data_IF_760845915955
#
_entry.id   IF_760845915955
#
_cell.length_a   1.000
_cell.length_b   1.000
_cell.length_c   1.000
_cell.angle_alpha   90.00
_cell.angle_beta   90.00
_cell.angle_gamma   90.00
#
_symmetry.space_group_name_H-M   'P 1'
#
loop_
_entity.id
_entity.type
_entity.pdbx_description
1 polymer ?
#
# COMPACT_ATOMS: atom_id res chain seq x y z
N UNK A 1 2.08 -48.15 -23.96
CA UNK A 1 0.78 -46.09 -24.14
C UNK A 1 1.95 -45.44 -23.08
N UNK A 2 2.58 -44.50 -24.37
CA UNK A 2 3.54 -43.35 -23.82
C UNK A 2 2.29 -42.35 -22.84
N UNK A 3 2.27 -42.00 -21.78
CA UNK A 3 1.75 -40.93 -21.43
C UNK A 3 2.09 -39.45 -21.63
N UNK A 4 1.68 -38.92 -22.76
CA UNK A 4 2.23 -37.61 -22.79
C UNK A 4 1.67 -36.50 -21.54
N UNK A 5 3.03 -36.22 -21.13
CA UNK A 5 2.43 -35.37 -20.01
C UNK A 5 2.26 -33.68 -19.99
N UNK A 6 0.94 -33.51 -20.77
CA UNK A 6 0.75 -31.88 -20.74
C UNK A 6 1.15 -31.44 -19.61
N UNK A 7 2.46 -30.50 -19.16
CA UNK A 7 2.07 -29.52 -18.48
C UNK A 7 1.06 -28.65 -18.64
N UNK A 8 0.24 -28.63 -17.95
CA UNK A 8 -0.78 -27.23 -17.65
C UNK A 8 -0.29 -26.40 -17.12
N UNK A 9 0.86 -24.83 -17.52
CA UNK A 9 0.49 -23.90 -17.49
C UNK A 9 -0.25 -23.52 -17.03
N UNK A 10 -0.81 -23.18 -15.61
CA UNK A 10 -1.65 -22.34 -15.27
C UNK A 10 -1.67 -20.55 -14.87
N UNK A 11 -1.44 -19.84 -16.40
CA UNK A 11 -1.10 -18.72 -16.31
C UNK A 11 -1.86 -17.99 -15.55
N UNK A 12 -1.73 -17.54 -14.03
CA UNK A 12 -1.99 -16.62 -13.04
C UNK A 12 -2.29 -15.16 -14.05
N UNK A 13 -3.96 -15.24 -13.83
CA UNK A 13 -4.51 -13.47 -14.02
C UNK A 13 -4.89 -12.74 -13.21
N UNK A 14 -4.51 -11.99 -12.56
CA UNK A 14 -4.75 -10.77 -12.36
C UNK A 14 -5.79 -10.13 -11.89
N UNK A 15 -6.93 -10.02 -11.16
CA UNK A 15 -8.00 -9.35 -11.54
C UNK A 15 -7.25 -7.29 -11.02
N UNK A 16 -7.46 -7.12 -12.65
CA UNK A 16 -6.58 -5.76 -12.40
C UNK A 16 -7.97 -4.55 -12.63
N UNK A 17 -7.74 -3.60 -11.38
CA UNK A 17 -8.95 -2.52 -11.94
C UNK A 17 -8.37 -1.79 -12.36
N UNK A 18 -7.26 -1.05 -12.32
CA UNK A 18 -6.47 -0.05 -13.44
C UNK A 18 -5.23 -0.16 -13.21
N UNK A 19 -4.30 0.52 -14.24
CA UNK A 19 -2.96 0.79 -14.75
C UNK A 19 -3.04 2.13 -14.99
N UNK A 20 -2.41 2.76 -14.40
CA UNK A 20 -1.93 4.16 -15.07
C UNK A 20 -0.87 5.39 -14.40
N UNK A 21 -0.46 6.35 -14.90
CA UNK A 21 0.79 6.78 -14.88
C UNK A 21 0.15 8.17 -13.72
N UNK A 22 0.43 8.13 -12.89
CA UNK A 22 0.81 9.42 -11.71
C UNK A 22 1.95 10.00 -10.94
N UNK A 23 1.47 10.90 -9.52
CA UNK A 23 2.70 11.07 -8.79
C UNK A 23 2.82 10.12 -7.66
N UNK A 24 3.36 9.46 -6.65
CA UNK A 24 3.06 9.46 -5.31
C UNK A 24 2.26 10.63 -4.15
N UNK A 25 1.08 10.37 -3.93
CA UNK A 25 0.48 11.52 -3.12
C UNK A 25 0.76 11.09 -1.68
N UNK A 26 1.71 9.84 -1.33
CA UNK A 26 1.69 9.49 0.04
C UNK A 26 3.30 9.05 -0.24
N UNK A 27 3.75 8.90 1.20
CA UNK A 27 4.65 7.97 1.73
C UNK A 27 6.17 8.21 1.39
N UNK A 28 7.44 7.60 0.92
CA UNK A 28 8.48 8.01 1.32
C UNK A 28 8.83 9.03 0.12
N UNK A 29 8.44 8.34 -1.62
CA UNK A 29 8.28 8.96 -2.87
C UNK A 29 7.26 10.09 -3.00
N UNK A 30 6.56 10.77 -1.84
CA UNK A 30 5.76 11.32 -2.30
C UNK A 30 6.36 12.40 -3.56
N UNK A 31 5.28 12.82 -4.95
CA UNK A 31 5.77 14.13 -5.84
C UNK A 31 6.27 13.23 -6.65
N UNK A 32 7.14 12.03 -6.70
CA UNK A 32 7.93 11.70 -7.93
C UNK A 32 6.71 10.62 -8.49
N UNK A 33 7.07 10.92 -9.99
CA UNK A 33 6.11 10.12 -11.36
C UNK A 33 6.64 8.63 -11.04
N UNK A 34 5.44 7.66 -10.53
CA UNK A 34 5.08 6.50 -9.99
C UNK A 34 3.60 5.44 -11.77
N UNK A 35 4.57 4.49 -11.77
CA UNK A 35 2.98 3.42 -12.54
C UNK A 35 2.25 3.03 -11.41
N UNK A 36 1.42 3.14 -11.15
CA UNK A 36 -0.03 2.77 -10.03
C UNK A 36 -0.23 0.92 -11.01
N UNK A 37 -0.59 0.00 -10.01
CA UNK A 37 -0.94 -0.96 -10.38
C UNK A 37 -1.97 -1.52 -9.27
N UNK A 38 -3.41 -1.17 -9.32
CA UNK A 38 -4.45 -1.26 -8.54
C UNK A 38 -5.40 -2.13 -8.97
N UNK A 39 -4.90 -3.56 -7.93
CA UNK A 39 -5.54 -5.09 -8.70
C UNK A 39 -7.03 -4.71 -7.01
N UNK A 40 -8.10 -5.90 -7.58
CA UNK A 40 -9.50 -5.98 -7.11
C UNK A 40 -9.24 -6.81 -6.09
N UNK A 41 -10.13 -6.43 -5.48
CA UNK A 41 -10.37 -6.73 -3.87
C UNK A 41 -9.60 -6.81 -2.85
N UNK A 42 -10.67 -6.62 -1.43
CA UNK A 42 -10.03 -6.20 0.07
C UNK A 42 -10.71 -7.61 0.94
N UNK A 43 -9.81 -7.30 1.88
CA UNK A 43 -9.74 -8.13 3.00
C UNK A 43 -10.23 -7.00 4.14
N UNK A 44 -10.39 -6.19 3.87
CA UNK A 44 -11.04 -5.12 4.77
C UNK A 44 -12.44 -3.99 4.66
N UNK A 45 -12.86 -3.58 5.23
CA UNK A 45 -14.34 -2.67 4.84
C UNK A 45 -13.99 -1.55 5.48
N UNK A 46 -13.05 -0.84 5.72
CA UNK A 46 -12.51 0.69 6.41
C UNK A 46 -13.49 1.42 5.99
N UNK A 47 -14.40 2.53 7.19
CA UNK A 47 -15.53 3.23 6.77
C UNK A 47 -15.08 4.35 6.00
N UNK A 48 -13.85 4.76 5.94
CA UNK A 48 -13.30 5.97 5.31
C UNK A 48 -12.69 5.45 4.29
N UNK A 49 -12.78 4.55 3.54
CA UNK A 49 -12.27 3.77 2.07
C UNK A 49 -12.20 4.83 1.05
N UNK A 50 -11.59 5.26 0.60
CA UNK A 50 -11.49 6.22 -0.66
C UNK A 50 -11.65 5.50 -2.12
N UNK A 51 -11.47 4.46 -2.10
CA UNK A 51 -11.11 3.49 -3.60
C UNK A 51 -12.31 2.16 -3.32
N UNK A 52 -12.85 2.11 -2.04
CA UNK A 52 -14.52 1.10 -2.42
C UNK A 52 -14.55 0.66 -4.09
N UNK A 53 -14.63 1.34 -4.62
CA UNK A 53 -14.68 0.66 -5.88
C UNK A 53 -14.00 -0.37 -6.48
N UNK A 54 -12.96 -0.52 -6.38
CA UNK A 54 -11.74 -1.44 -5.82
C UNK A 54 -12.09 -2.71 -5.52
N UNK A 55 -13.39 -2.84 -4.62
CA UNK A 55 -13.55 -3.92 -3.74
C UNK A 55 -15.43 -4.37 -4.27
N UNK A 56 -16.23 -3.22 -4.13
CA UNK A 56 -17.55 -3.00 -4.33
C UNK A 56 -18.04 -3.39 -5.55
N UNK A 57 -17.44 -2.84 -6.89
CA UNK A 57 -18.40 -3.09 -8.40
C UNK A 57 -17.79 -3.76 -9.44
N UNK A 58 -17.04 -4.75 -8.88
CA UNK A 58 -16.29 -5.78 -9.73
C UNK A 58 -16.06 -5.64 -11.18
N UNK A 59 -15.80 -3.60 -11.20
CA UNK A 59 -15.01 -3.62 -12.36
C UNK A 59 -13.49 -3.53 -12.43
N UNK A 60 -13.15 -4.39 -13.14
CA UNK A 60 -11.81 -5.63 -13.13
C UNK A 60 -11.27 -5.60 -14.58
N UNK A 61 -10.09 -5.90 -14.94
CA UNK A 61 -10.24 -6.40 -16.42
C UNK A 61 -9.39 -7.75 -15.84
N UNK A 62 -9.32 -9.06 -16.00
CA UNK A 62 -8.35 -9.98 -16.00
C UNK A 62 -7.55 -9.84 -17.01
N UNK A 63 -5.78 -9.95 -16.40
CA UNK A 63 -4.43 -9.56 -17.10
C UNK A 63 -3.66 -10.77 -16.99
N UNK A 64 -3.07 -10.93 -18.26
CA UNK A 64 -2.50 -12.07 -17.67
C UNK A 64 -0.98 -11.16 -17.17
N UNK A 65 0.52 -11.87 -16.45
CA UNK A 65 1.30 -10.92 -16.13
C UNK A 65 2.36 -10.24 -17.04
N UNK A 66 2.58 -10.84 -18.48
CA UNK A 66 2.90 -10.42 -19.78
C UNK A 66 2.05 -9.28 -19.69
N UNK A 67 0.65 -9.27 -19.74
CA UNK A 67 -0.24 -8.04 -20.06
C UNK A 67 0.53 -6.63 -19.21
N UNK A 68 0.14 -7.00 -18.38
CA UNK A 68 0.52 -5.55 -17.09
C UNK A 68 2.22 -5.66 -17.05
N UNK A 69 3.19 -6.51 -17.20
CA UNK A 69 4.45 -5.73 -17.91
C UNK A 69 4.80 -5.17 -18.91
N UNK A 70 3.70 -5.32 -19.69
CA UNK A 70 3.99 -4.57 -21.56
C UNK A 70 3.23 -3.18 -21.05
N UNK A 71 2.21 -2.64 -20.08
CA UNK A 71 1.31 -1.79 -19.88
C UNK A 71 2.58 -0.80 -19.12
N UNK A 72 2.94 -1.61 -18.29
CA UNK A 72 4.16 -1.06 -17.14
C UNK A 72 5.38 0.15 -17.76
N UNK A 73 5.59 -1.03 -18.50
CA UNK A 73 6.76 -0.34 -19.39
C UNK A 73 6.53 0.27 -20.07
N UNK A 74 5.72 0.35 -20.74
CA UNK A 74 5.41 1.34 -21.61
C UNK A 74 4.90 3.49 -21.23
N UNK A 75 5.15 2.95 -19.98
CA UNK A 75 5.00 4.24 -19.34
C UNK A 75 6.28 4.83 -19.45
N UNK A 76 7.36 3.94 -19.42
CA UNK A 76 8.57 4.31 -19.45
C UNK A 76 9.08 4.73 -18.01
N UNK A 77 8.41 4.55 -16.86
CA UNK A 77 8.89 4.94 -15.80
C UNK A 77 9.50 4.04 -14.81
N UNK A 78 10.53 4.02 -13.66
CA UNK A 78 10.94 2.88 -13.42
C UNK A 78 10.61 2.34 -11.86
N UNK A 79 9.20 2.81 -11.59
CA UNK A 79 8.39 2.77 -10.43
C UNK A 79 7.30 2.32 -10.33
N UNK A 80 6.93 1.38 -9.64
CA UNK A 80 5.28 1.04 -9.53
C UNK A 80 4.94 1.13 -8.08
N UNK A 81 3.76 1.67 -8.06
CA UNK A 81 3.11 1.50 -6.50
C UNK A 81 1.79 0.25 -6.76
N UNK A 82 2.11 -0.89 -6.30
CA UNK A 82 1.40 -1.51 -6.16
C UNK A 82 0.37 -1.49 -4.95
N UNK A 83 -0.92 -1.64 -5.26
CA UNK A 83 -2.18 -0.92 -4.44
C UNK A 83 -3.37 -1.98 -4.72
N UNK A 84 -4.32 -1.37 -4.83
CA UNK A 84 -5.53 -1.74 -4.94
C UNK A 84 -6.74 -1.52 -3.45
N UNK A 85 -7.44 -2.76 -2.87
CA UNK A 85 -8.08 -2.96 -1.96
C UNK A 85 -6.97 -3.42 -1.57
N UNK A 86 -6.78 -4.92 -1.24
CA UNK A 86 -5.19 -5.26 -0.88
C UNK A 86 -4.61 -5.97 -1.66
N UNK A 87 -3.33 -5.37 -2.30
CA UNK A 87 -3.01 -6.57 -3.00
C UNK A 87 -1.97 -7.76 -2.77
N UNK A 88 -2.06 -7.54 -1.72
CA UNK A 88 -1.52 -8.92 -0.74
C UNK A 88 -2.00 -10.50 -1.25
N UNK A 89 -3.54 -9.69 -1.18
CA UNK A 89 -4.30 -10.90 -1.21
C UNK A 89 -4.65 -11.81 -2.38
N UNK A 90 -4.37 -11.58 -3.43
CA UNK A 90 -4.00 -11.70 -4.76
C UNK A 90 -3.12 -13.48 -4.91
N UNK A 91 -3.67 -14.01 -5.49
CA UNK A 91 -2.92 -15.13 -6.04
C UNK A 91 -2.23 -14.57 -6.89
N UNK A 92 -0.45 -15.16 -6.89
CA UNK A 92 0.04 -15.17 -7.91
C UNK A 92 0.92 -13.39 -7.75
N UNK A 93 0.68 -13.11 -6.92
CA UNK A 93 1.10 -11.02 -6.46
C UNK A 93 2.73 -11.38 -6.75
N UNK A 94 3.18 -12.49 -5.57
CA UNK A 94 4.95 -12.98 -5.56
C UNK A 94 5.66 -12.91 -7.13
N UNK A 95 4.72 -13.77 -7.59
CA UNK A 95 5.20 -13.42 -9.20
C UNK A 95 5.30 -12.10 -10.03
N UNK A 96 4.27 -11.18 -9.80
CA UNK A 96 3.88 -10.00 -10.38
C UNK A 96 5.28 -8.97 -9.69
N UNK A 97 5.55 -9.34 -8.35
CA UNK A 97 6.61 -8.54 -7.72
C UNK A 97 7.85 -8.78 -7.82
N UNK A 98 8.29 -10.11 -8.24
CA UNK A 98 9.16 -10.68 -8.57
C UNK A 98 9.83 -10.21 -10.37
N UNK A 99 8.53 -10.31 -11.28
CA UNK A 99 8.93 -9.95 -12.45
C UNK A 99 9.16 -8.35 -12.54
N UNK A 100 8.42 -7.70 -11.81
CA UNK A 100 8.57 -6.33 -11.73
C UNK A 100 10.17 -5.64 -11.38
N UNK A 101 10.45 -6.34 -10.69
CA UNK A 101 11.90 -6.26 -9.86
C UNK A 101 13.00 -6.53 -10.75
N UNK A 102 12.73 -8.07 -11.64
CA UNK A 102 13.15 -8.40 -12.63
C UNK A 102 13.53 -8.11 -14.16
N UNK A 103 12.69 -6.63 -14.11
CA UNK A 103 12.30 -5.53 -15.14
C UNK A 103 12.90 -4.30 -14.68
N UNK A 104 14.11 -3.93 -13.36
CA UNK A 104 14.24 -2.86 -12.50
C UNK A 104 13.85 -2.39 -12.48
N UNK A 105 12.55 -2.63 -11.76
CA UNK A 105 11.02 -1.47 -11.48
C UNK A 105 11.53 -1.75 -10.32
N UNK A 106 11.46 -0.34 -9.39
CA UNK A 106 11.47 -0.25 -7.96
C UNK A 106 9.74 -0.10 -7.73
N UNK A 107 9.40 -1.33 -6.59
CA UNK A 107 8.05 -1.64 -6.50
C UNK A 107 7.90 -1.21 -4.79
N UNK A 108 6.89 -0.28 -4.73
CA UNK A 108 6.03 -0.03 -2.86
C UNK A 108 5.08 -0.64 -2.99
N UNK A 109 4.77 -1.32 -2.00
CA UNK A 109 3.28 -2.31 -1.92
C UNK A 109 2.94 -2.02 -0.68
N UNK A 110 1.77 -0.91 -1.12
CA UNK A 110 0.64 -0.24 -0.14
C UNK A 110 -0.22 -1.72 0.34
N UNK A 111 0.10 -1.94 1.35
CA UNK A 111 -0.95 -3.29 2.23
C UNK A 111 -1.34 -2.94 3.83
N UNK A 112 -3.01 -3.06 4.16
CA UNK A 112 -3.55 -2.61 5.15
C UNK A 112 -3.47 -3.08 6.25
N UNK A 113 -2.17 -4.47 6.39
CA UNK A 113 -1.75 -4.66 7.69
C UNK A 113 -2.32 -5.84 8.38
N UNK A 114 -3.21 -6.50 7.87
CA UNK A 114 -3.98 -7.30 8.10
C UNK A 114 -3.64 -8.84 6.84
N UNK A 115 -3.02 -8.62 6.59
CA UNK A 115 -2.03 -10.15 5.67
C UNK A 115 -1.06 -10.25 6.72
N UNK A 116 -0.27 -11.40 6.58
CA UNK A 116 0.57 -11.97 7.22
C UNK A 116 1.82 -11.62 6.41
N UNK A 117 3.29 -10.71 6.55
CA UNK A 117 4.01 -9.95 6.25
C UNK A 117 5.00 -11.11 5.92
N UNK A 118 5.19 -12.32 7.05
CA UNK A 118 6.08 -13.49 6.84
C UNK A 118 6.46 -14.28 5.89
N UNK A 119 4.97 -14.18 5.12
CA UNK A 119 4.34 -14.94 3.57
C UNK A 119 5.44 -14.22 2.97
N UNK A 120 5.81 -13.03 2.88
CA UNK A 120 6.61 -12.59 1.61
C UNK A 120 8.03 -12.14 2.28
N UNK A 121 8.73 -12.66 3.13
CA UNK A 121 9.97 -12.83 3.69
C UNK A 121 11.22 -12.51 2.91
N UNK A 122 11.02 -13.24 1.85
CA UNK A 122 11.73 -13.12 0.50
C UNK A 122 12.30 -11.94 -0.22
N UNK A 123 11.12 -10.77 0.35
CA UNK A 123 10.75 -9.55 -0.42
C UNK A 123 11.45 -8.39 0.48
N UNK A 124 11.49 -9.12 2.12
CA UNK A 124 11.78 -8.07 3.17
C UNK A 124 13.57 -7.60 3.31
N UNK A 125 14.50 -8.11 2.29
CA UNK A 125 15.35 -6.90 2.53
C UNK A 125 15.98 -6.78 1.04
N UNK A 126 15.02 -6.86 0.18
CA UNK A 126 15.19 -6.54 -1.29
C UNK A 126 15.17 -5.38 -1.24
N UNK A 127 16.36 -4.22 -1.52
CA UNK A 127 16.24 -2.84 -1.94
C UNK A 127 15.93 -2.62 -2.71
N UNK A 128 15.12 -3.02 -3.86
CA UNK A 128 13.39 -2.72 -4.87
C UNK A 128 12.60 -2.72 -4.34
N UNK A 129 12.30 -3.46 -3.38
CA UNK A 129 11.07 -3.80 -2.69
C UNK A 129 10.75 -3.16 -1.40
N UNK A 130 9.85 -1.88 -1.19
CA UNK A 130 9.34 -1.40 -0.14
C UNK A 130 8.27 -1.31 -0.03
N UNK A 131 7.70 -1.94 1.64
CA UNK A 131 6.36 -2.64 2.09
C UNK A 131 6.04 -0.37 2.41
N UNK A 132 4.71 -0.09 2.19
CA UNK A 132 3.86 0.91 3.05
C UNK A 132 2.99 0.23 3.70
N UNK A 133 2.91 -0.15 4.87
CA UNK A 133 1.67 -0.66 5.64
C UNK A 133 1.40 0.51 6.20
N UNK A 134 -0.01 0.14 5.95
CA UNK A 134 -1.17 1.40 6.67
C UNK A 134 -1.75 0.51 7.96
N UNK A 135 -1.47 1.26 8.84
CA UNK A 135 -1.80 0.59 10.59
C UNK A 135 -3.58 1.31 10.53
N UNK A 136 -4.19 0.42 10.64
CA UNK A 136 -5.72 1.09 10.48
C UNK A 136 -6.01 1.28 12.03
N UNK A 137 -6.63 2.35 12.06
CA UNK A 137 -6.58 2.93 13.58
C UNK A 137 -8.15 3.01 13.57
N UNK A 138 -8.80 3.04 14.92
CA UNK A 138 -10.33 2.36 16.01
C UNK A 138 -11.43 3.21 14.97
N UNK A 139 -11.03 4.23 14.00
CA UNK A 139 -11.81 5.23 13.00
C UNK A 139 -12.02 4.28 11.86
N UNK A 140 -11.53 3.54 11.09
CA UNK A 140 -11.47 2.94 10.30
C UNK A 140 -12.24 1.71 10.27
N UNK A 141 -13.13 1.12 11.61
CA UNK A 141 -13.50 0.16 11.82
C UNK A 141 -12.82 -1.69 12.02
N UNK A 142 -11.50 -1.43 11.53
CA UNK A 142 -10.34 -2.54 11.16
C UNK A 142 -9.50 -2.53 11.98
N UNK A 143 -9.10 -1.92 13.44
CA UNK A 143 -8.40 -2.22 14.02
C UNK A 143 -7.78 -3.52 14.30
N UNK A 144 -9.02 -4.07 15.02
CA UNK A 144 -9.10 -5.77 15.40
C UNK A 144 -8.33 -6.46 14.39
N UNK A 145 -8.31 -6.04 13.25
CA UNK A 145 -7.77 -7.13 12.21
C UNK A 145 -6.35 -6.81 12.22
N UNK A 146 -5.61 -5.71 13.07
CA UNK A 146 -4.25 -5.39 13.12
C UNK A 146 -3.18 -6.92 12.99
N UNK A 147 -2.43 -7.56 12.11
CA UNK A 147 -1.08 -8.60 12.83
C UNK A 147 -0.03 -7.61 13.17
N UNK A 148 -0.33 -6.92 14.72
CA UNK A 148 1.40 -6.80 15.46
C UNK A 148 2.21 -7.23 15.08
N UNK A 149 2.64 -8.92 14.71
CA UNK A 149 3.95 -9.06 14.31
C UNK A 149 4.59 -8.18 12.71
N UNK A 150 3.61 -7.86 11.98
CA UNK A 150 4.06 -7.28 10.80
C UNK A 150 4.92 -5.88 11.09
N UNK A 151 4.77 -5.65 12.19
CA UNK A 151 5.63 -4.20 12.84
C UNK A 151 7.59 -4.47 13.25
N UNK A 152 7.00 -5.88 13.23
CA UNK A 152 8.37 -6.57 13.50
C UNK A 152 9.21 -6.76 12.21
N UNK A 153 8.19 -7.41 11.40
CA UNK A 153 8.67 -7.77 10.08
C UNK A 153 9.37 -6.44 9.22
N UNK A 154 8.70 -5.03 9.36
CA UNK A 154 9.14 -4.33 8.88
C UNK A 154 10.61 -3.58 8.60
N UNK A 155 11.10 -2.99 8.06
CA UNK A 155 12.70 -2.71 7.85
C UNK A 155 12.61 -1.22 7.77
N UNK A 156 14.26 -0.57 8.00
CA UNK A 156 14.48 0.89 7.75
C UNK A 156 13.61 1.51 6.51
N UNK A 157 13.70 0.87 5.16
CA UNK A 157 13.09 1.48 3.85
C UNK A 157 12.33 1.59 3.75
N UNK A 158 11.18 0.41 4.71
CA UNK A 158 9.74 0.73 4.52
C UNK A 158 8.98 1.77 5.74
N UNK A 159 7.80 1.70 5.05
CA UNK A 159 7.12 3.05 5.98
C UNK A 159 5.63 2.30 6.29
N UNK A 160 5.68 2.95 7.78
CA UNK A 160 4.15 2.77 8.48
C UNK A 160 3.65 3.89 8.96
N UNK A 161 2.29 4.25 8.27
CA UNK A 161 1.16 4.76 8.12
C UNK A 161 0.26 4.61 8.96
N UNK A 162 -0.29 5.78 9.89
CA UNK A 162 -1.09 6.03 10.75
C UNK A 162 -2.03 7.02 9.70
N UNK A 163 -3.52 6.71 9.59
CA UNK A 163 -4.56 7.76 8.68
C UNK A 163 -5.36 8.19 10.05
N UNK A 164 -5.29 9.31 10.57
CA UNK A 164 -6.08 9.78 12.17
C UNK A 164 -7.24 10.32 11.83
N UNK A 165 -8.33 9.81 13.11
CA UNK A 165 -9.36 11.34 13.05
C UNK A 165 -9.16 11.94 14.07
N UNK A 166 -8.44 12.17 15.14
CA UNK A 166 -8.71 12.89 16.04
C UNK A 166 -7.17 12.14 17.36
N UNK A 167 -7.60 12.92 18.00
CA UNK A 167 -6.24 13.02 19.36
C UNK A 167 -5.74 11.76 19.72
N UNK A 168 -7.08 10.66 19.45
CA UNK A 168 -6.77 9.49 20.78
C UNK A 168 -6.20 8.52 19.75
N UNK A 169 -6.48 8.41 18.14
CA UNK A 169 -6.03 7.61 17.17
C UNK A 169 -4.27 8.33 17.57
N UNK A 170 -3.63 9.68 17.46
CA UNK A 170 -2.33 10.04 17.28
C UNK A 170 -1.78 9.62 18.71
N UNK A 171 -2.18 9.77 19.95
CA UNK A 171 -1.83 8.92 21.30
C UNK A 171 -1.83 7.55 21.24
N UNK A 172 -2.57 6.32 20.16
CA UNK A 172 -2.79 5.29 19.97
C UNK A 172 -1.22 4.93 19.04
N UNK A 173 -1.25 5.92 18.02
CA UNK A 173 0.41 5.47 17.22
C UNK A 173 1.44 5.96 18.16
N UNK A 174 1.41 6.92 18.74
CA UNK A 174 2.39 6.73 19.65
C UNK A 174 2.55 5.87 20.66
N UNK A 175 1.96 5.55 21.41
CA UNK A 175 1.91 3.94 21.94
C UNK A 175 2.73 2.59 21.12
N UNK A 176 2.02 2.36 20.27
CA UNK A 176 2.21 1.44 19.09
C UNK A 176 3.82 1.74 19.07
N UNK A 177 4.26 2.71 18.25
CA UNK A 177 5.36 2.78 17.72
C UNK A 177 6.50 3.13 19.00
N UNK A 178 6.38 3.45 20.50
CA UNK A 178 6.90 3.17 21.29
C UNK A 178 7.07 1.45 22.23
N UNK A 179 5.74 0.67 21.79
CA UNK A 179 5.69 -0.76 22.34
C UNK A 179 6.65 -2.03 21.49
N UNK A 180 6.38 -1.31 20.32
CA UNK A 180 6.69 -2.41 19.07
C UNK A 180 8.11 -2.06 18.57
N UNK A 181 8.56 -3.01 18.33
CA UNK A 181 9.91 -3.15 17.52
C UNK A 181 10.02 -2.70 16.20
N UNK A 182 9.00 -1.78 15.64
CA UNK A 182 9.31 -1.30 14.19
C UNK A 182 10.38 -0.50 14.20
N UNK A 183 10.92 -0.68 13.03
CA UNK A 183 12.31 -0.09 12.21
C UNK A 183 11.65 0.55 10.96
N UNK A 184 10.33 0.77 10.55
CA UNK A 184 10.18 1.43 9.49
C UNK A 184 9.80 2.91 9.94
N UNK A 185 9.74 3.90 8.97
CA UNK A 185 9.85 5.31 9.29
C UNK A 185 8.17 5.76 9.21
N UNK A 186 7.85 6.08 10.82
CA UNK A 186 6.17 6.18 10.72
C UNK A 186 5.99 7.71 9.98
N UNK A 187 5.04 7.82 9.23
CA UNK A 187 4.35 8.75 8.48
C UNK A 187 2.61 8.94 9.40
N UNK A 188 2.46 10.14 9.55
CA UNK A 188 1.18 10.39 10.09
C UNK A 188 0.10 11.33 9.11
N UNK A 189 -1.02 10.86 8.46
CA UNK A 189 -1.69 11.49 7.86
C UNK A 189 -3.55 11.81 8.20
N UNK A 190 -3.99 12.94 8.16
CA UNK A 190 -5.34 13.03 8.66
C UNK A 190 -6.61 12.36 7.82
N UNK A 191 -7.44 11.78 8.35
CA UNK A 191 -8.49 11.50 7.65
C UNK A 191 -8.74 12.50 7.15
N UNK A 192 -9.26 12.51 5.62
CA UNK A 192 -9.82 13.97 4.84
C UNK A 192 -11.50 14.14 5.76
N UNK A 193 -11.22 15.54 6.15
CA UNK A 193 -12.25 16.37 6.60
C UNK A 193 -12.36 15.82 8.08
N UNK A 194 -12.01 15.39 8.53
CA UNK A 194 -12.24 14.80 10.02
C UNK A 194 -11.31 15.48 10.78
N UNK A 195 -10.32 15.83 10.64
CA UNK A 195 -9.33 16.34 12.28
C UNK A 195 -8.29 17.44 10.76
N UNK A 196 -7.66 18.61 11.01
CA UNK A 196 -6.93 19.83 10.25
C UNK A 196 -5.30 18.92 10.30
N UNK A 197 -4.88 19.15 9.35
CA UNK A 197 -3.04 18.68 9.05
C UNK A 197 -2.49 19.63 10.25
N UNK A 198 -3.14 20.83 10.53
CA UNK A 198 -2.48 21.48 11.38
C UNK A 198 -2.49 20.89 12.80
N UNK A 199 -3.79 20.76 13.66
CA UNK A 199 -3.72 19.90 14.40
C UNK A 199 -2.34 18.38 15.02
N UNK A 200 -2.26 17.55 13.42
CA UNK A 200 -1.46 17.06 13.63
C UNK A 200 0.47 17.48 13.76
N UNK A 201 0.35 18.23 13.31
CA UNK A 201 1.66 19.24 13.24
C UNK A 201 2.03 19.18 14.72
N UNK A 202 0.79 20.42 15.14
CA UNK A 202 1.09 20.71 16.96
C UNK A 202 1.38 19.50 17.33
N UNK A 203 0.36 18.42 17.70
CA UNK A 203 1.00 16.95 18.25
C UNK A 203 2.37 16.90 18.50
N UNK A 204 2.89 16.39 16.84
CA UNK A 204 3.86 15.65 16.98
C UNK A 204 5.19 16.53 17.10
N UNK A 205 5.01 17.97 17.44
CA UNK A 205 6.09 19.02 17.79
C UNK A 205 6.04 19.23 19.21
N UNK A 206 4.71 19.13 20.30
CA UNK A 206 4.21 19.50 21.28
C UNK A 206 4.78 17.87 22.39
N UNK A 207 4.38 17.29 21.29
CA UNK A 207 5.19 15.29 21.92
C UNK A 207 6.63 14.71 22.08
N UNK A 208 7.21 15.90 21.15
CA UNK A 208 8.91 15.78 20.51
C UNK A 208 8.51 14.82 20.17
N UNK A 209 7.66 14.08 18.78
CA UNK A 209 7.72 13.13 18.23
C UNK A 209 8.49 12.72 16.64
N UNK A 210 10.11 13.21 16.72
CA UNK A 210 11.13 13.68 16.01
C UNK A 210 11.24 12.75 15.09
N UNK A 211 11.08 11.52 14.96
CA UNK A 211 11.28 10.83 13.90
C UNK A 211 9.59 10.45 13.33
N UNK A 212 8.35 10.95 13.51
CA UNK A 212 7.15 10.83 13.10
C UNK A 212 7.00 12.15 11.87
N UNK A 213 6.85 11.59 10.41
CA UNK A 213 6.87 12.14 9.35
C UNK A 213 5.32 12.78 9.16
N UNK A 214 4.83 13.85 9.58
CA UNK A 214 3.34 14.49 9.18
C UNK A 214 3.59 14.93 7.68
N UNK A 215 2.44 13.92 7.01
CA UNK A 215 2.17 14.14 5.41
C UNK A 215 0.41 14.74 4.98
N UNK A 216 0.32 15.26 4.30
CA UNK A 216 -1.03 15.24 3.52
C UNK A 216 -0.73 14.59 2.00
N UNK A 217 -2.29 14.21 1.96
CA UNK A 217 -2.53 12.90 0.72
C UNK A 217 -2.53 14.47 -0.66
N UNK A 218 -1.06 14.47 -1.32
CA UNK A 218 -0.97 15.02 -2.53
C UNK A 218 -1.89 15.46 -3.03
N UNK A 219 -2.74 13.97 -3.57
CA UNK A 219 -3.61 13.92 -4.49
C UNK A 219 -4.96 14.49 -4.63
N UNK A 220 -5.48 14.71 -3.41
CA UNK A 220 -6.60 15.54 -3.04
C UNK A 220 -6.52 16.46 -2.69
N UNK A 221 -5.34 17.52 -3.18
CA UNK A 221 -5.09 18.78 -3.18
C UNK A 221 -4.87 19.19 -4.29
N UNK A 222 -4.16 18.24 -5.42
CA UNK A 222 -4.17 18.19 -6.51
C UNK A 222 -5.19 18.37 -7.82
N UNK A 223 -6.34 17.26 -7.20
CA UNK A 223 -7.27 16.89 -7.69
C UNK A 223 -8.59 16.87 -6.37
N UNK A 224 -9.79 16.92 -7.47
CA UNK A 224 -10.85 16.28 -7.46
C UNK A 224 -10.76 15.29 -6.33
N UNK A 225 -10.80 15.35 -4.69
CA UNK A 225 -11.18 14.53 -3.66
C UNK A 225 -11.52 12.68 -4.70
N UNK A 226 -12.14 13.10 -5.23
CA UNK A 226 -13.24 11.90 -5.80
C UNK A 226 -12.67 11.48 -7.08
N UNK A 227 -11.41 12.00 -8.04
CA UNK A 227 -11.18 11.41 -9.13
C UNK A 227 -10.36 10.16 -9.50
N UNK A 228 -10.75 9.73 -10.48
CA UNK A 228 -9.85 8.57 -10.32
C UNK A 228 -8.85 8.02 -11.48
N UNK A 229 -7.64 7.72 -11.17
CA UNK A 229 -6.71 7.63 -12.48
C UNK A 229 -6.02 8.63 -12.12
N UNK A 230 -5.70 9.27 -10.94
CA UNK A 230 -4.91 10.50 -10.63
C UNK A 230 -3.85 10.32 -9.42
#
# INVERSE_FOLDING_TARGET
MKDNGEVIIVENKYKVNEIFLSIDGEGYRTGLPVVFIRLYGCNLNCSYCDTRYSCEQQEYKEMSLYDILVKVLSYGVPRVTLTGGEPLIHPGVKDLIKSLVANDIEVNIETNGAVDLDEFIEFKYNSKVVFTMDYKCKSSGMEDKMILSNLEFLQPKDVIKFVVSNYNEMAKMEFILESSKCKAQPYVSPVFGAIEPKELVDYVLDNKLNNVKVQVQLHKIIWNPNERGV
#
